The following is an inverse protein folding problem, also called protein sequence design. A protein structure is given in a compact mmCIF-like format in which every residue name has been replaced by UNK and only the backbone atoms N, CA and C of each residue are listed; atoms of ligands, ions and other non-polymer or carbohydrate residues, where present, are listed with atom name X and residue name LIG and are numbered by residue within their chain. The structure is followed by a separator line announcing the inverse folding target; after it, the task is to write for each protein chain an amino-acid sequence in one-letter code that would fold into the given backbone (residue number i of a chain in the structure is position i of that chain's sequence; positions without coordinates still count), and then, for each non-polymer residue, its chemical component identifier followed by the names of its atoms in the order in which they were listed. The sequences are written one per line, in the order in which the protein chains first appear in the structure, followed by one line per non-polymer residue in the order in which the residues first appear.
data_IF_337606944233
#
_entry.id   IF_337606944233
#
_cell.length_a   1.000
_cell.length_b   1.000
_cell.length_c   1.000
_cell.angle_alpha   90.00
_cell.angle_beta   90.00
_cell.angle_gamma   90.00
#
_symmetry.space_group_name_H-M   'P 1'
#
loop_
_entity.id
_entity.type
_entity.pdbx_description
1 polymer ?
#
# COMPACT_ATOMS: atom_id res chain seq x y z
N UNK A 1 4.39 7.35 16.53
CA UNK A 1 4.07 6.51 16.63
C UNK A 1 5.34 5.53 16.10
N UNK A 2 5.24 4.22 17.67
CA UNK A 2 5.31 2.97 16.85
C UNK A 2 5.60 1.86 16.01
N UNK A 3 6.41 1.46 15.06
CA UNK A 3 6.12 0.56 13.84
C UNK A 3 5.35 -0.96 14.89
N UNK A 4 5.47 -0.52 15.73
CA UNK A 4 4.79 -2.56 16.73
C UNK A 4 3.05 -1.45 17.13
N UNK A 5 2.87 -0.23 17.11
CA UNK A 5 1.65 0.06 17.64
C UNK A 5 1.02 -0.36 16.26
N UNK A 6 1.46 -0.40 14.74
CA UNK A 6 0.52 -0.46 13.39
C UNK A 6 0.47 -2.03 13.44
N UNK A 7 1.74 -2.89 13.65
CA UNK A 7 1.47 -4.43 13.88
C UNK A 7 0.60 -4.78 14.62
N UNK A 8 0.45 -4.12 15.85
CA UNK A 8 -0.85 -4.23 17.11
C UNK A 8 -1.74 -4.41 16.11
N UNK A 9 -2.13 -2.83 16.10
CA UNK A 9 -3.54 -2.38 15.25
C UNK A 9 -3.89 -3.34 14.13
N UNK A 10 -3.12 -3.83 13.00
CA UNK A 10 -3.21 -4.75 12.21
C UNK A 10 -3.50 -5.92 12.38
N UNK A 11 -3.05 -7.14 13.47
CA UNK A 11 -3.22 -7.83 13.89
C UNK A 11 -4.60 -7.75 14.86
N UNK A 12 -4.77 -6.84 15.50
CA UNK A 12 -6.27 -6.39 15.93
C UNK A 12 -7.50 -6.75 15.25
N UNK A 13 -7.10 -5.93 13.67
CA UNK A 13 -8.17 -6.01 12.80
C UNK A 13 -8.19 -6.88 12.40
N UNK A 14 -7.27 -8.01 11.69
CA UNK A 14 -7.79 -9.36 10.94
C UNK A 14 -7.97 -10.16 12.12
N UNK A 15 -7.95 -9.67 13.35
CA UNK A 15 -8.58 -10.94 14.55
C UNK A 15 -10.72 -10.67 13.93
N UNK A 16 -10.30 -9.32 14.35
CA UNK A 16 -12.09 -8.87 14.26
C UNK A 16 -12.83 -9.34 12.90
N UNK A 17 -11.92 -9.32 11.94
CA UNK A 17 -12.40 -9.92 10.31
C UNK A 17 -12.47 -11.27 10.91
N UNK A 18 -11.77 -11.91 11.13
CA UNK A 18 -11.83 -13.49 11.32
C UNK A 18 -13.11 -13.95 11.96
N UNK A 19 -13.07 -13.37 13.22
CA UNK A 19 -14.58 -13.33 14.38
C UNK A 19 -15.71 -12.83 13.61
N UNK A 20 -15.82 -12.03 12.78
CA UNK A 20 -16.97 -11.77 12.26
C UNK A 20 -16.91 -12.83 11.20
N UNK A 21 -16.27 -13.19 9.89
CA UNK A 21 -16.60 -13.89 9.34
C UNK A 21 -16.87 -15.73 9.79
N UNK A 22 -16.55 -15.60 10.77
CA UNK A 22 -16.53 -17.18 11.69
C UNK A 22 -17.73 -17.13 12.01
N UNK A 23 -18.20 -16.14 12.73
CA UNK A 23 -19.60 -16.02 13.04
C UNK A 23 -20.83 -15.73 12.16
N UNK A 24 -20.61 -15.35 10.92
CA UNK A 24 -21.57 -15.56 9.85
C UNK A 24 -21.79 -17.00 9.17
N UNK A 25 -20.55 -17.50 8.94
CA UNK A 25 -21.02 -18.74 8.59
C UNK A 25 -21.27 -19.59 9.44
N UNK A 26 -21.66 -19.48 10.85
CA UNK A 26 -22.06 -20.51 11.88
C UNK A 26 -23.93 -19.64 12.03
N UNK A 27 -24.19 -19.06 11.31
CA UNK A 27 -25.50 -18.95 10.91
C UNK A 27 -25.82 -17.73 12.19
N UNK A 28 -24.73 -17.13 12.44
CA UNK A 28 -25.01 -15.70 13.46
C UNK A 28 -26.57 -14.92 13.53
N UNK A 29 -27.27 -14.48 14.44
CA UNK A 29 -27.88 -13.85 14.06
C UNK A 29 -27.91 -12.22 13.59
N UNK A 30 -28.40 -11.83 12.82
CA UNK A 30 -27.99 -9.97 12.47
C UNK A 30 -27.78 -9.00 13.28
N UNK A 31 -28.16 -8.71 14.71
CA UNK A 31 -27.52 -8.02 14.99
C UNK A 31 -26.45 -8.00 15.78
N UNK A 32 -26.01 -9.34 16.19
CA UNK A 32 -24.75 -10.29 16.00
C UNK A 32 -23.77 -9.49 15.20
N UNK A 33 -23.99 -9.60 14.26
CA UNK A 33 -23.03 -9.38 13.16
C UNK A 33 -22.58 -7.95 12.62
N UNK A 34 -23.77 -7.36 13.53
CA UNK A 34 -23.85 -6.06 12.96
C UNK A 34 -23.05 -5.17 14.46
N UNK A 35 -22.76 -5.98 15.54
CA UNK A 35 -21.95 -5.53 16.88
C UNK A 35 -20.74 -5.75 16.03
N UNK A 36 -20.40 -7.35 15.59
CA UNK A 36 -19.21 -7.87 15.10
C UNK A 36 -18.14 -6.62 14.26
N UNK A 37 -19.49 -5.90 13.03
CA UNK A 37 -18.74 -5.33 12.31
C UNK A 37 -18.45 -4.40 12.89
N UNK A 38 -19.59 -3.61 13.48
CA UNK A 38 -19.17 -2.08 14.32
C UNK A 38 -17.81 -2.34 15.06
N UNK A 39 -17.22 -3.67 15.66
CA UNK A 39 -16.33 -3.65 16.52
C UNK A 39 -14.90 -3.98 15.32
N UNK A 40 -15.28 -4.62 14.42
CA UNK A 40 -14.25 -4.33 13.03
C UNK A 40 -14.12 -2.89 12.46
N UNK A 41 -15.04 -2.24 12.38
CA UNK A 41 -14.62 -0.90 11.48
C UNK A 41 -13.68 -0.42 12.68
N UNK A 42 -14.09 0.05 14.03
CA UNK A 42 -13.30 0.49 14.90
C UNK A 42 -11.79 0.13 15.42
N UNK A 43 -11.27 -1.42 15.11
CA UNK A 43 -10.15 -1.94 14.51
C UNK A 43 -9.64 -1.22 13.30
N UNK A 44 -10.12 -1.02 12.22
CA UNK A 44 -9.85 -0.18 10.87
C UNK A 44 -9.26 1.09 10.88
N UNK A 45 -10.23 1.94 11.36
CA UNK A 45 -10.04 3.35 11.93
C UNK A 45 -8.74 3.59 13.05
N UNK A 46 -8.45 2.62 13.91
CA UNK A 46 -7.35 2.59 14.72
C UNK A 46 -6.23 2.06 13.67
N UNK A 47 -6.16 0.88 13.32
CA UNK A 47 -5.36 0.57 11.54
C UNK A 47 -4.71 2.06 11.01
N UNK A 48 -6.11 2.52 10.58
CA UNK A 48 -5.72 4.05 9.77
C UNK A 48 -5.24 5.05 10.40
N UNK A 49 -5.85 5.81 11.00
CA UNK A 49 -4.86 6.26 12.42
C UNK A 49 -3.48 5.80 12.55
N UNK A 50 -3.05 4.90 13.15
CA UNK A 50 -2.03 4.33 13.24
C UNK A 50 -0.61 4.42 11.98
N UNK A 51 -1.26 4.10 10.73
CA UNK A 51 -0.41 4.21 9.65
C UNK A 51 -0.68 5.72 8.89
N UNK A 52 -1.20 6.43 9.19
CA UNK A 52 -1.07 7.87 9.04
C UNK A 52 -0.18 8.30 9.17
N UNK A 53 -0.20 8.15 10.64
CA UNK A 53 0.70 9.19 11.71
C UNK A 53 2.08 8.18 10.88
N UNK A 54 2.41 7.00 11.05
CA UNK A 54 4.02 6.93 10.52
C UNK A 54 4.19 7.28 8.71
N UNK A 55 3.18 7.48 8.04
CA UNK A 55 3.27 7.87 6.49
C UNK A 55 3.86 9.56 6.74
N UNK A 56 3.49 10.14 7.55
CA UNK A 56 3.92 11.61 7.91
C UNK A 56 5.12 11.48 8.89
N UNK A 57 5.66 10.89 9.75
CA UNK A 57 6.43 11.06 10.24
C UNK A 57 7.73 10.21 9.27
N UNK A 58 7.64 9.58 7.91
CA UNK A 58 8.56 8.85 7.22
C UNK A 58 8.82 10.12 6.20
N UNK A 59 7.84 10.84 5.97
CA UNK A 59 7.67 11.92 5.09
C UNK A 59 8.35 13.26 5.20
N UNK A 60 8.26 13.65 6.87
CA UNK A 60 9.13 14.24 7.18
C UNK A 60 10.48 14.15 7.47
N UNK A 61 10.60 13.00 7.85
CA UNK A 61 12.11 13.04 8.16
C UNK A 61 13.07 12.46 6.71
N UNK A 62 12.24 12.36 5.70
CA UNK A 62 12.76 12.55 4.33
C UNK A 62 12.69 13.82 3.42
N UNK A 63 12.26 14.71 4.28
CA UNK A 63 11.95 15.94 3.87
C UNK A 63 13.48 17.14 4.86
N UNK A 64 13.70 16.40 6.02
CA UNK A 64 14.50 16.86 6.40
C UNK A 64 15.93 16.32 6.39
N UNK A 65 16.18 15.66 5.25
CA UNK A 65 17.20 15.57 4.91
C UNK A 65 17.71 16.66 3.43
N UNK A 66 18.99 17.67 4.32
CA UNK A 66 19.31 18.39 2.96
C UNK A 66 19.79 17.67 1.51
N UNK A 67 19.22 17.96 0.40
CA UNK A 67 19.40 17.68 -0.71
C UNK A 67 20.96 17.48 -0.79
N UNK A 68 22.17 16.47 -0.85
CA UNK A 68 22.93 16.13 -1.26
C UNK A 68 23.34 16.02 -2.40
N UNK A 69 23.03 16.60 -3.27
CA UNK A 69 23.64 16.46 -4.98
C UNK A 69 25.08 15.28 -4.76
N UNK A 70 24.66 13.68 -4.81
CA UNK A 70 25.17 13.16 -4.96
C UNK A 70 24.97 13.23 -6.84
N UNK A 71 25.98 13.68 -7.28
CA UNK A 71 26.65 13.35 -8.60
C UNK A 71 26.86 12.04 -8.83
N UNK A 72 26.01 10.78 -9.19
CA UNK A 72 26.39 9.79 -9.51
C UNK A 72 25.16 8.85 -9.53
N UNK A 73 25.19 9.69 -11.16
CA UNK A 73 24.05 9.11 -12.09
C UNK A 73 24.93 8.85 -13.41
N UNK A 74 25.61 7.82 -13.36
CA UNK A 74 26.68 7.44 -14.03
C UNK A 74 26.36 5.84 -14.24
N UNK A 75 25.95 5.14 -15.25
CA UNK A 75 26.41 3.73 -14.98
C UNK A 75 24.67 3.21 -14.81
N UNK A 76 24.10 2.77 -15.71
CA UNK A 76 23.46 0.97 -15.95
C UNK A 76 21.78 1.64 -16.51
N UNK A 77 21.35 2.27 -17.96
CA UNK A 77 20.74 1.62 -19.08
C UNK A 77 21.39 1.41 -19.98
N UNK A 78 22.10 0.05 -20.33
CA UNK A 78 22.86 -0.73 -21.26
C UNK A 78 22.34 -1.78 -21.20
N UNK A 79 21.23 -2.04 -22.21
CA UNK A 79 21.37 -3.61 -22.79
C UNK A 79 19.74 -4.03 -22.54
N UNK A 80 19.05 -4.60 -23.56
CA UNK A 80 17.92 -5.07 -23.21
C UNK A 80 16.64 -5.32 -24.49
N UNK A 81 16.98 -5.35 -25.43
CA UNK A 81 15.79 -5.69 -26.44
C UNK A 81 14.35 -5.11 -26.90
N UNK A 82 14.29 -4.87 -27.97
CA UNK A 82 14.28 -5.55 -29.33
C UNK A 82 14.16 -4.55 -30.46
N UNK A 83 14.27 -4.88 -31.57
CA UNK A 83 14.20 -4.67 -33.30
C UNK A 83 14.17 -5.42 -33.89
N UNK A 84 13.26 -5.70 -34.81
CA UNK A 84 11.87 -4.71 -35.72
C UNK A 84 11.15 -5.45 -36.76
N UNK A 85 9.71 -4.49 -36.39
CA UNK A 85 9.05 -4.78 -37.78
C UNK A 85 8.90 -3.71 -38.57
N UNK A 86 9.31 -3.08 -39.44
CA UNK A 86 8.87 -2.55 -41.08
C UNK A 86 7.61 -2.09 -41.09
N UNK A 87 7.52 -0.89 -41.24
CA UNK A 87 6.74 -0.82 -43.14
C UNK A 87 6.42 0.65 -43.71
N UNK A 88 7.07 1.15 -44.76
CA UNK A 88 6.82 1.65 -45.23
C UNK A 88 6.14 3.65 -45.08
N UNK A 89 6.87 4.26 -45.92
CA UNK A 89 5.86 5.97 -45.85
C UNK A 89 6.90 6.00 -47.34
N UNK A 90 6.24 6.41 -48.25
CA UNK A 90 6.08 8.00 -49.07
C UNK A 90 7.41 7.31 -50.75
N UNK A 91 7.02 7.18 -51.36
CA UNK A 91 6.67 8.33 -52.94
C UNK A 91 8.38 8.90 -53.83
N UNK A 92 8.42 8.66 -54.55
CA UNK A 92 8.67 9.16 -56.04
C UNK A 92 9.92 9.74 -55.84
N UNK A 93 10.78 10.07 -56.96
CA UNK A 93 11.55 11.11 -57.85
C UNK A 93 13.19 9.72 -57.66
N UNK A 94 13.72 9.61 -58.94
CA UNK A 94 13.30 10.72 -60.50
C UNK A 94 13.98 9.24 -61.51
#
# INVERSE_FOLDING_TARGET
MTPSDIEYAEKRMKQKWYDLALAEQQGASLPTLERLFNTYMLAVEEYNRCSESYLVEQQQARSTLPAVRTSQQLMCVSQGEERPKERRQRRKAS
#
